data_IF_169226579444
#
_entry.id   IF_169226579444
#
_cell.length_a   1.000
_cell.length_b   1.000
_cell.length_c   1.000
_cell.angle_alpha   90.00
_cell.angle_beta   90.00
_cell.angle_gamma   90.00
#
_symmetry.space_group_name_H-M   'P 1'
#
loop_
_entity.id
_entity.type
_entity.pdbx_description
1 polymer ?
#
# COMPACT_ATOMS: atom_id res chain seq x y z
N UNK A 1 -15.07 -41.03 33.95
CA UNK A 1 -14.81 -41.47 32.41
C UNK A 1 -14.50 -40.51 30.87
N UNK A 2 -13.27 -40.93 30.04
CA UNK A 2 -13.05 -39.97 29.05
C UNK A 2 -14.38 -39.74 28.55
N UNK A 3 -14.71 -38.48 27.61
CA UNK A 3 -15.48 -37.97 26.94
C UNK A 3 -15.41 -38.66 25.35
N UNK A 4 -14.38 -39.53 25.36
CA UNK A 4 -14.74 -40.54 23.87
C UNK A 4 -15.14 -42.19 23.87
N UNK A 5 -15.85 -41.75 25.02
CA UNK A 5 -16.83 -42.93 24.93
C UNK A 5 -18.15 -43.10 25.61
N UNK A 6 -18.55 -41.65 25.19
CA UNK A 6 -20.06 -41.26 25.43
C UNK A 6 -20.59 -40.87 23.84
N UNK A 7 -21.66 -41.18 23.72
CA UNK A 7 -22.57 -41.31 22.99
C UNK A 7 -21.36 -41.97 21.40
N UNK A 8 -22.41 -41.45 20.24
CA UNK A 8 -21.28 -41.32 19.28
C UNK A 8 -19.88 -40.62 18.72
N UNK A 9 -19.28 -40.47 19.86
CA UNK A 9 -17.77 -39.68 19.93
C UNK A 9 -16.99 -40.58 19.61
N UNK A 10 -17.07 -42.00 19.75
CA UNK A 10 -16.00 -43.42 19.54
C UNK A 10 -16.00 -43.54 18.03
N UNK A 11 -17.00 -43.55 17.20
CA UNK A 11 -17.15 -43.31 15.93
C UNK A 11 -16.41 -42.07 15.27
N UNK A 12 -16.84 -40.95 15.80
CA UNK A 12 -16.57 -40.18 15.44
C UNK A 12 -14.53 -39.86 15.45
N UNK A 13 -14.43 -40.02 16.56
CA UNK A 13 -12.92 -40.51 16.91
C UNK A 13 -12.15 -41.80 15.68
N UNK A 14 -12.56 -42.40 15.56
CA UNK A 14 -12.06 -43.75 14.64
C UNK A 14 -11.78 -43.06 12.86
N UNK A 15 -12.80 -42.78 13.14
CA UNK A 15 -12.86 -41.81 11.52
C UNK A 15 -12.18 -40.84 11.64
N UNK A 16 -12.04 -40.13 12.54
CA UNK A 16 -10.76 -38.70 12.04
C UNK A 16 -9.51 -39.61 12.46
N UNK A 17 -9.15 -40.92 12.79
CA UNK A 17 -7.80 -41.19 13.07
C UNK A 17 -7.54 -41.79 11.69
N UNK A 18 -8.43 -42.34 11.43
CA UNK A 18 -8.31 -43.10 10.02
C UNK A 18 -7.92 -42.40 8.42
N UNK A 19 -8.85 -41.43 9.00
CA UNK A 19 -8.65 -40.31 7.69
C UNK A 19 -7.59 -39.56 7.44
N UNK A 20 -7.21 -38.97 8.79
CA UNK A 20 -5.48 -37.83 9.10
C UNK A 20 -4.82 -38.26 8.18
N UNK A 21 -4.67 -39.88 8.40
CA UNK A 21 -2.97 -40.16 7.87
C UNK A 21 -3.15 -40.36 6.39
N UNK A 22 -4.51 -40.43 5.53
CA UNK A 22 -5.02 -40.51 4.20
C UNK A 22 -4.85 -39.65 3.55
N UNK A 23 -5.36 -38.93 4.11
CA UNK A 23 -5.77 -37.05 3.04
C UNK A 23 -4.84 -36.16 3.42
N UNK A 24 -3.59 -35.77 4.53
CA UNK A 24 -2.79 -35.00 4.82
C UNK A 24 -2.77 -34.09 3.82
N UNK A 25 -2.24 -35.05 2.55
CA UNK A 25 -1.27 -34.28 1.80
C UNK A 25 -2.35 -32.80 1.16
N UNK A 26 -3.98 -33.50 0.45
CA UNK A 26 -4.93 -32.34 -0.01
C UNK A 26 -5.20 -31.78 1.16
N UNK A 27 -5.31 -31.66 2.39
CA UNK A 27 -5.82 -30.83 3.16
C UNK A 27 -4.68 -29.88 3.68
N UNK A 28 -3.45 -30.36 3.33
CA UNK A 28 -2.48 -29.36 3.46
C UNK A 28 -2.60 -28.83 2.00
N UNK A 29 -2.82 -28.89 0.75
CA UNK A 29 -3.19 -27.93 -0.09
C UNK A 29 -4.14 -26.77 -0.22
N UNK A 30 -5.17 -27.61 0.49
CA UNK A 30 -6.39 -26.79 0.60
C UNK A 30 -5.75 -25.50 1.64
N UNK A 31 -5.38 -25.66 2.84
CA UNK A 31 -4.89 -24.84 3.83
C UNK A 31 -3.67 -23.90 3.34
N UNK A 32 -2.55 -24.21 2.22
CA UNK A 32 -2.04 -22.99 1.53
C UNK A 32 -2.64 -22.71 0.32
N UNK A 33 -3.63 -22.72 0.06
CA UNK A 33 -4.03 -21.97 -1.35
C UNK A 33 -5.48 -21.56 -0.33
N UNK A 34 -5.86 -21.74 0.48
CA UNK A 34 -7.10 -20.72 0.89
C UNK A 34 -5.69 -19.83 1.82
N UNK A 35 -5.17 -19.69 2.75
CA UNK A 35 -4.35 -19.12 3.14
C UNK A 35 -3.81 -18.07 2.04
N UNK A 36 -3.34 -18.52 1.08
CA UNK A 36 -2.97 -17.43 0.00
C UNK A 36 -4.23 -16.52 -0.21
N UNK A 37 -5.24 -17.40 -0.44
CA UNK A 37 -6.44 -16.62 -0.80
C UNK A 37 -6.92 -15.10 0.25
N UNK A 38 -6.64 -15.69 1.31
CA UNK A 38 -6.93 -14.61 2.89
C UNK A 38 -5.96 -13.50 2.25
N UNK A 39 -4.71 -13.84 2.43
CA UNK A 39 -3.56 -12.68 2.37
C UNK A 39 -4.20 -11.86 0.91
N UNK A 40 -4.28 -12.60 -0.53
CA UNK A 40 -4.69 -11.88 -1.47
C UNK A 40 -5.98 -10.44 -1.00
N UNK A 41 -6.49 -11.06 -0.25
CA UNK A 41 -8.13 -10.38 -0.31
C UNK A 41 -7.93 -9.19 0.76
N UNK A 42 -6.77 -9.05 1.93
CA UNK A 42 -6.11 -8.28 2.49
C UNK A 42 -5.19 -7.54 1.92
N UNK A 43 -4.23 -7.50 1.10
CA UNK A 43 -3.19 -7.23 0.60
C UNK A 43 -3.37 -6.55 -0.29
N UNK A 44 -4.47 -6.80 -1.15
CA UNK A 44 -4.88 -5.93 -2.73
C UNK A 44 -5.59 -4.59 -1.84
N UNK A 45 -6.52 -4.28 -0.87
CA UNK A 45 -7.33 -2.79 -0.81
C UNK A 45 -5.99 -2.29 0.20
N UNK A 46 -4.97 -2.78 0.87
CA UNK A 46 -3.79 -2.00 1.01
C UNK A 46 -2.88 -1.56 0.46
N UNK A 47 -2.50 -2.18 -0.32
CA UNK A 47 -1.38 -1.95 -1.69
C UNK A 47 -2.69 -0.65 -2.37
N UNK A 48 -3.78 -1.07 -2.51
CA UNK A 48 -4.37 0.06 -3.47
C UNK A 48 -4.90 1.70 -2.74
N UNK A 49 -4.91 1.23 -1.16
CA UNK A 49 -4.93 2.39 -0.30
C UNK A 49 -3.90 2.95 -0.21
N UNK A 50 -2.67 2.58 -0.13
CA UNK A 50 -1.43 3.00 0.03
C UNK A 50 -1.02 4.21 -1.52
N UNK A 51 -1.07 3.26 -2.68
CA UNK A 51 -1.10 3.96 -3.57
C UNK A 51 -1.90 5.36 -3.79
N UNK A 52 -3.04 4.83 -3.36
CA UNK A 52 -3.97 6.39 -3.42
C UNK A 52 -3.66 7.19 -2.69
N UNK A 53 -3.50 6.81 -1.49
CA UNK A 53 -3.15 8.36 -0.49
C UNK A 53 -1.41 8.95 -0.87
N UNK A 54 -0.54 8.11 -1.26
CA UNK A 54 0.65 8.59 -1.74
C UNK A 54 0.40 9.52 -3.03
N UNK A 55 -0.52 8.81 -3.82
CA UNK A 55 -0.96 10.32 -5.06
C UNK A 55 -1.32 11.45 -4.63
N UNK A 56 -2.13 11.44 -3.73
CA UNK A 56 -1.88 12.80 -3.01
C UNK A 56 -1.11 13.92 -2.04
N UNK A 57 0.42 13.12 -1.89
CA UNK A 57 1.19 13.49 -1.21
C UNK A 57 2.00 14.04 -2.69
N UNK A 58 2.42 13.25 -3.76
CA UNK A 58 3.04 13.50 -4.87
C UNK A 58 2.74 14.27 -5.84
N UNK A 59 1.35 14.26 -6.41
CA UNK A 59 0.70 14.97 -7.37
C UNK A 59 -0.08 16.00 -6.44
N UNK A 60 0.30 17.13 -5.71
CA UNK A 60 -0.11 18.15 -5.11
C UNK A 60 -0.69 19.25 -6.23
N UNK A 61 0.55 19.53 -6.90
CA UNK A 61 0.25 20.74 -8.03
C UNK A 61 -0.16 20.30 -9.05
N UNK A 62 -1.15 20.61 -9.87
CA UNK A 62 -1.43 20.47 -11.39
C UNK A 62 -0.37 20.38 -12.39
N UNK A 63 0.72 21.71 -12.20
CA UNK A 63 2.10 21.08 -12.96
C UNK A 63 3.43 21.06 -12.23
N UNK A 64 3.92 20.30 -11.99
CA UNK A 64 5.14 20.14 -11.34
C UNK A 64 6.51 19.79 -11.98
N UNK A 65 7.83 20.54 -11.96
CA UNK A 65 8.82 20.04 -12.88
C UNK A 65 9.97 20.56 -11.85
N UNK A 66 10.88 19.81 -11.79
CA UNK A 66 11.95 19.91 -10.96
C UNK A 66 13.04 19.25 -11.85
N UNK A 67 14.26 19.93 -11.73
CA UNK A 67 15.76 19.61 -12.25
C UNK A 67 16.36 19.00 -10.83
N UNK A 68 17.34 17.27 -11.08
CA UNK A 68 17.51 16.68 -10.31
C UNK A 68 19.52 17.09 -10.91
N UNK A 69 19.97 17.73 -10.07
CA UNK A 69 21.32 17.82 -10.13
C UNK A 69 22.11 16.81 -10.08
N UNK A 70 21.64 15.38 -9.13
CA UNK A 70 22.67 14.51 -9.01
C UNK A 70 22.51 13.39 -10.28
N UNK A 71 22.00 13.82 -11.28
CA UNK A 71 22.48 13.72 -12.44
C UNK A 71 22.95 14.11 -13.44
N UNK A 72 24.04 15.53 -12.76
CA UNK A 72 24.67 15.94 -13.34
C UNK A 72 26.40 15.70 -12.87
N UNK A 73 27.21 15.81 -13.16
CA UNK A 73 28.21 14.81 -13.00
C UNK A 73 29.66 16.48 -12.51
N UNK A 74 29.18 17.53 -12.75
CA UNK A 74 30.10 18.82 -12.24
C UNK A 74 28.66 20.23 -12.32
N UNK A 75 29.76 20.82 -11.32
CA UNK A 75 28.85 22.14 -10.91
C UNK A 75 28.65 23.12 -12.24
N UNK A 76 29.03 23.05 -13.02
CA UNK A 76 29.64 24.29 -14.23
C UNK A 76 28.29 23.45 -15.04
N UNK A 77 27.62 22.28 -14.71
CA UNK A 77 26.30 22.21 -15.93
C UNK A 77 25.43 21.64 -15.19
N UNK A 78 25.15 22.36 -14.11
CA UNK A 78 24.08 22.98 -13.51
C UNK A 78 22.95 23.42 -13.91
N UNK A 79 21.61 22.90 -14.43
CA UNK A 79 20.52 23.71 -15.20
C UNK A 79 20.42 25.14 -14.97
N UNK A 80 20.20 26.27 -15.77
CA UNK A 80 19.89 27.45 -15.49
C UNK A 80 18.43 27.54 -15.91
N UNK A 81 17.40 27.38 -15.85
CA UNK A 81 15.83 27.06 -16.27
C UNK A 81 14.97 27.72 -15.38
N UNK A 82 14.36 28.55 -16.19
CA UNK A 82 12.92 29.20 -15.34
C UNK A 82 11.58 28.27 -15.77
N UNK A 83 11.96 27.09 -16.75
CA UNK A 83 11.08 26.69 -17.94
C UNK A 83 9.59 27.48 -18.36
N UNK A 84 10.49 27.95 -19.18
CA UNK A 84 9.78 29.10 -20.04
C UNK A 84 8.65 28.16 -21.33
N UNK A 85 8.52 26.81 -21.42
CA UNK A 85 7.61 25.93 -22.13
C UNK A 85 6.48 25.92 -21.99
N UNK A 86 6.64 25.22 -20.21
CA UNK A 86 5.43 26.23 -19.50
C UNK A 86 4.61 26.92 -19.65
N UNK A 87 5.33 28.12 -19.53
CA UNK A 87 4.83 29.55 -19.87
C UNK A 87 4.16 29.71 -21.03
N UNK A 88 4.25 29.16 -22.09
CA UNK A 88 4.26 29.45 -23.33
C UNK A 88 3.26 28.21 -23.68
N UNK A 89 2.95 27.30 -23.03
CA UNK A 89 2.35 26.25 -23.43
C UNK A 89 0.81 26.91 -22.35
N UNK A 90 0.86 26.99 -21.18
CA UNK A 90 -0.26 27.82 -20.58
C UNK A 90 -0.67 29.23 -21.44
N UNK A 91 -0.20 29.81 -22.12
CA UNK A 91 -0.82 31.09 -22.79
C UNK A 91 -1.32 30.58 -24.41
N UNK A 92 -0.73 30.04 -24.62
CA UNK A 92 -1.24 29.11 -26.08
C UNK A 92 -2.67 28.31 -25.45
N UNK A 93 -2.70 27.46 -24.49
CA UNK A 93 -4.03 27.12 -24.33
C UNK A 93 -5.15 28.08 -23.74
N UNK A 94 -4.91 29.17 -23.28
CA UNK A 94 -5.68 29.96 -22.32
C UNK A 94 -6.09 29.24 -20.74
N UNK A 95 -4.57 28.56 -19.91
CA UNK A 95 -5.23 28.07 -19.05
C UNK A 95 -5.03 28.82 -18.24
N UNK A 96 -6.33 28.89 -17.26
CA UNK A 96 -6.84 29.98 -16.05
C UNK A 96 -5.24 29.63 -14.92
N UNK A 97 -3.93 30.30 -14.30
CA UNK A 97 -3.35 30.14 -13.07
C UNK A 97 -3.87 31.35 -11.88
N UNK A 98 -3.94 29.86 -11.15
CA UNK A 98 -4.09 30.62 -9.41
C UNK A 98 -2.93 30.53 -8.58
N UNK A 99 -1.99 29.94 -8.73
CA UNK A 99 -0.09 29.95 -8.19
C UNK A 99 0.48 29.67 -9.02
N UNK A 100 1.63 30.15 -9.18
CA UNK A 100 3.00 29.62 -10.36
C UNK A 100 3.68 30.09 -9.13
N UNK A 101 4.77 29.00 -8.70
CA UNK A 101 5.86 29.48 -7.98
C UNK A 101 6.98 29.06 -8.54
N UNK A 102 8.82 29.32 -8.74
CA UNK A 102 9.67 28.82 -9.18
C UNK A 102 10.79 29.37 -7.99
N UNK A 103 10.95 28.01 -7.70
CA UNK A 103 12.18 28.42 -6.74
C UNK A 103 13.60 27.65 -6.69
N UNK A 104 14.54 28.03 -5.80
CA UNK A 104 15.80 26.68 -5.82
C UNK A 104 15.92 26.13 -4.48
N UNK A 105 16.58 25.09 -4.48
CA UNK A 105 17.19 24.33 -3.36
C UNK A 105 18.21 24.26 -3.53
N UNK A 106 18.90 24.29 -2.58
CA UNK A 106 20.44 24.75 -2.08
C UNK A 106 21.41 23.36 -1.48
N UNK A 107 22.38 23.40 -1.93
CA UNK A 107 23.11 22.64 -0.62
C UNK A 107 23.72 22.98 0.37
N UNK A 108 24.50 22.48 2.13
CA UNK A 108 24.34 23.19 2.90
C UNK A 108 25.66 23.42 2.38
N UNK A 109 26.44 22.50 2.15
CA UNK A 109 28.04 23.01 1.97
C UNK A 109 28.20 22.31 -0.03
N UNK A 110 28.97 23.02 -0.81
CA UNK A 110 29.46 22.84 -1.91
C UNK A 110 30.07 21.57 -1.75
N UNK A 111 31.03 21.29 -0.81
CA UNK A 111 31.25 19.79 -0.82
C UNK A 111 30.40 18.71 -0.95
N UNK A 112 29.20 18.65 -0.27
CA UNK A 112 28.27 17.76 -0.17
C UNK A 112 28.18 17.52 -2.22
N UNK A 113 28.12 18.62 -3.02
CA UNK A 113 27.78 18.24 -4.64
C UNK A 113 27.92 16.86 -4.97
N UNK A 114 29.65 16.37 -4.12
CA UNK A 114 30.26 15.38 -5.24
C UNK A 114 29.98 14.03 -3.99
N UNK A 115 28.69 13.57 -3.11
CA UNK A 115 28.71 12.80 -2.27
C UNK A 115 27.47 12.12 -2.53
N UNK A 116 27.59 11.27 -3.80
CA UNK A 116 26.64 10.74 -4.98
C UNK A 116 26.92 9.57 -4.71
N UNK A 117 26.91 8.85 -3.18
CA UNK A 117 26.96 7.75 -2.92
C UNK A 117 25.45 6.74 -2.72
N UNK A 118 25.36 5.92 -3.51
CA UNK A 118 23.84 5.56 -3.86
C UNK A 118 22.96 5.08 -2.17
N UNK A 119 21.97 5.59 -2.25
CA UNK A 119 21.34 5.77 -0.96
C UNK A 119 21.56 6.25 0.22
N UNK A 120 22.54 7.43 -0.31
CA UNK A 120 23.24 8.38 1.00
C UNK A 120 23.26 9.76 0.32
N UNK A 121 22.68 10.15 -0.34
CA UNK A 121 22.38 11.88 -0.51
C UNK A 121 22.46 12.68 0.51
N UNK A 122 22.80 13.92 0.18
CA UNK A 122 22.91 15.45 1.10
C UNK A 122 21.36 15.53 1.65
N UNK A 123 20.74 15.94 2.42
CA UNK A 123 19.39 16.71 2.18
C UNK A 123 19.74 17.93 1.89
N UNK A 124 18.85 18.63 0.83
CA UNK A 124 18.55 20.01 0.35
C UNK A 124 18.39 20.90 1.58
N UNK A 125 19.06 22.16 0.95
CA UNK A 125 17.73 23.49 1.85
C UNK A 125 16.47 24.06 1.16
N UNK A 126 15.95 24.66 1.24
CA UNK A 126 14.95 25.50 0.83
C UNK A 126 15.28 26.45 1.34
N UNK A 127 15.01 27.91 0.51
CA UNK A 127 14.69 29.00 1.46
C UNK A 127 13.40 29.57 2.67
N UNK A 128 13.19 30.05 3.36
CA UNK A 128 12.40 30.44 4.42
C UNK A 128 11.02 31.17 3.19
N UNK A 129 11.30 32.24 2.47
CA UNK A 129 10.50 32.45 1.83
C UNK A 129 9.57 32.08 0.70
N UNK A 130 10.59 30.93 0.14
CA UNK A 130 9.76 30.11 -1.30
C UNK A 130 9.33 28.82 -0.59
N UNK A 131 9.66 28.48 1.04
CA UNK A 131 8.94 27.20 1.39
C UNK A 131 7.64 27.71 2.11
N UNK A 132 7.28 29.17 2.35
CA UNK A 132 6.34 30.19 3.42
C UNK A 132 5.51 30.30 1.78
N UNK A 133 6.16 30.57 0.34
CA UNK A 133 5.33 30.72 -0.60
C UNK A 133 4.67 29.19 -1.03
N UNK A 134 5.21 28.09 -1.10
CA UNK A 134 5.13 26.67 -0.97
C UNK A 134 3.51 26.60 -0.23
N UNK A 135 4.17 26.70 1.00
CA UNK A 135 3.04 26.46 2.09
C UNK A 135 1.60 27.52 2.03
N UNK A 136 2.01 28.94 1.76
CA UNK A 136 1.06 29.24 1.13
C UNK A 136 -0.32 28.83 0.03
N UNK A 137 0.26 28.42 -1.33
CA UNK A 137 0.36 27.76 -2.18
C UNK A 137 -1.03 26.64 -1.95
N UNK A 138 -0.79 25.78 -1.21
CA UNK A 138 -0.90 24.48 -0.70
C UNK A 138 -2.38 24.90 0.90
N UNK A 139 -2.23 26.40 1.31
CA UNK A 139 -3.45 26.97 2.52
C UNK A 139 -2.61 26.67 3.76
N UNK A 140 -1.12 26.32 4.16
CA UNK A 140 -0.75 25.96 5.11
C UNK A 140 -0.48 27.41 5.90
N UNK A 141 -0.29 28.02 7.02
CA UNK A 141 0.00 28.93 7.93
C UNK A 141 1.83 29.64 7.54
N UNK A 142 1.91 30.29 7.25
CA UNK A 142 3.63 30.28 7.45
C UNK A 142 4.57 30.13 8.11
N UNK A 143 5.70 29.53 7.97
CA UNK A 143 6.71 29.81 9.16
C UNK A 143 7.48 30.76 9.58
N UNK A 144 7.74 30.83 10.94
CA UNK A 144 8.58 32.12 11.09
C UNK A 144 10.23 31.67 11.92
N UNK A 145 11.27 31.79 10.77
CA UNK A 145 12.58 31.59 11.59
C UNK A 145 13.79 32.74 12.16
N UNK A 146 14.42 33.01 13.03
CA UNK A 146 15.42 34.08 13.40
C UNK A 146 16.05 33.47 12.04
N UNK A 147 17.27 34.51 12.36
CA UNK A 147 17.98 35.05 11.15
C UNK A 147 19.22 33.73 11.52
N UNK A 148 19.49 33.09 12.50
CA UNK A 148 20.59 31.90 12.96
C UNK A 148 19.87 30.56 13.30
N UNK A 149 18.97 30.42 12.74
CA UNK A 149 18.07 29.08 13.17
C UNK A 149 17.39 28.43 12.16
N UNK A 150 17.47 27.26 11.65
CA UNK A 150 17.05 26.18 10.89
C UNK A 150 15.88 25.81 11.41
N UNK A 151 14.74 25.07 10.04
CA UNK A 151 13.90 24.21 10.67
C UNK A 151 13.71 23.02 9.80
N UNK A 152 13.06 21.99 9.68
CA UNK A 152 13.22 20.69 9.42
C UNK A 152 11.67 20.23 8.43
N UNK A 153 11.57 19.58 7.23
CA UNK A 153 10.45 19.53 6.48
C UNK A 153 10.87 18.42 6.10
N UNK A 154 9.86 16.85 6.99
CA UNK A 154 9.69 15.91 6.54
C UNK A 154 8.61 15.09 5.61
N UNK A 155 9.50 14.10 5.17
CA UNK A 155 8.44 12.99 4.15
C UNK A 155 7.28 12.21 5.27
N UNK A 156 5.70 12.57 4.17
CA UNK A 156 5.00 12.24 5.31
C UNK A 156 4.95 10.31 5.64
N UNK A 157 5.63 9.86 5.58
CA UNK A 157 5.85 8.55 5.76
C UNK A 157 7.27 8.41 6.84
N UNK A 158 7.98 9.41 7.33
CA UNK A 158 9.06 9.53 7.80
C UNK A 158 8.21 9.23 9.35
N UNK A 159 9.04 7.91 10.50
CA UNK A 159 8.43 7.87 11.63
C UNK A 159 8.42 8.88 12.59
N UNK A 160 7.94 9.00 13.93
CA UNK A 160 8.06 10.09 14.79
C UNK A 160 9.51 10.09 15.42
N UNK A 161 9.81 8.61 15.59
CA UNK A 161 11.03 7.79 16.24
C UNK A 161 12.44 8.32 15.31
N UNK A 162 12.00 8.40 14.68
CA UNK A 162 13.25 8.69 13.07
C UNK A 162 13.63 10.11 13.27
N UNK A 163 12.46 10.89 13.14
CA UNK A 163 12.96 12.10 13.62
C UNK A 163 12.90 13.10 14.68
N UNK A 164 12.69 12.27 15.98
CA UNK A 164 13.29 12.80 17.14
C UNK A 164 14.62 12.50 17.21
N UNK A 165 15.21 11.06 16.99
CA UNK A 165 16.47 10.87 16.38
C UNK A 165 17.61 11.75 15.98
N UNK A 166 17.09 11.90 14.80
CA UNK A 166 17.80 12.74 13.67
C UNK A 166 18.16 14.02 14.19
N UNK A 167 16.52 14.85 14.66
CA UNK A 167 16.96 16.09 15.35
C UNK A 167 17.77 16.25 16.41
N UNK A 168 17.68 15.20 17.72
CA UNK A 168 19.06 15.15 18.62
C UNK A 168 20.12 14.86 18.20
N UNK A 169 20.20 14.37 16.77
CA UNK A 169 21.82 14.24 16.36
C UNK A 169 22.35 15.27 15.92
N UNK A 170 21.14 15.90 14.90
CA UNK A 170 21.53 17.50 13.87
C UNK A 170 20.67 18.61 14.90
N UNK A 171 21.34 19.26 15.90
CA UNK A 171 20.91 20.33 16.80
C UNK A 171 21.65 21.76 16.20
N UNK A 172 22.48 20.94 15.30
CA UNK A 172 23.10 22.20 14.51
C UNK A 172 23.26 21.77 12.75
N UNK A 173 23.45 23.06 11.99
CA UNK A 173 24.05 22.64 10.57
C UNK A 173 24.66 23.72 10.04
N UNK A 174 25.45 23.01 9.76
CA UNK A 174 26.96 23.55 9.06
C UNK A 174 26.75 23.95 7.81
N UNK A 175 26.71 25.08 7.16
CA UNK A 175 26.77 25.39 6.21
C UNK A 175 27.97 26.44 5.48
N UNK A 176 27.98 26.42 4.30
CA UNK A 176 28.99 27.64 3.61
C UNK A 176 28.95 29.22 4.25
N UNK A 177 27.50 29.50 4.52
CA UNK A 177 27.22 30.76 5.25
C UNK A 177 27.46 31.14 6.46
N UNK A 178 27.70 29.92 7.26
CA UNK A 178 27.58 29.92 8.61
C UNK A 178 26.71 29.16 9.81
N UNK A 179 26.97 28.64 10.86
CA UNK A 179 26.88 27.46 11.60
C UNK A 179 25.32 28.06 11.98
N UNK A 180 24.10 27.50 11.63
CA UNK A 180 22.42 27.44 12.09
C UNK A 180 22.15 26.42 13.15
N UNK A 181 21.42 27.30 14.08
CA UNK A 181 20.95 26.45 15.20
C UNK A 181 19.27 25.51 14.88
N UNK A 182 19.35 24.79 15.00
CA UNK A 182 17.85 24.17 15.16
C UNK A 182 16.53 25.24 16.01
N UNK A 183 15.79 25.33 15.60
CA UNK A 183 14.43 26.34 15.80
C UNK A 183 13.40 25.93 17.15
N UNK A 184 12.60 26.12 17.94
CA UNK A 184 12.07 25.29 18.99
C UNK A 184 11.02 24.67 17.91
N UNK A 185 10.10 25.43 17.11
CA UNK A 185 9.34 24.25 16.26
C UNK A 185 9.73 23.87 14.75
N UNK A 186 10.63 23.06 14.99
CA UNK A 186 11.80 22.59 13.74
C UNK A 186 11.37 21.68 12.89
N UNK A 187 9.74 20.89 13.23
CA UNK A 187 9.45 20.16 12.69
C UNK A 187 8.20 20.01 11.95
N UNK A 188 8.09 19.90 10.22
CA UNK A 188 6.76 20.14 9.94
C UNK A 188 6.74 18.82 8.87
N UNK A 189 5.59 18.11 8.65
CA UNK A 189 5.48 16.95 7.77
C UNK A 189 4.18 17.11 7.14
N UNK A 190 3.82 17.99 6.46
CA UNK A 190 2.61 18.47 6.06
C UNK A 190 2.73 18.17 4.18
N UNK A 191 2.04 17.75 3.54
CA UNK A 191 2.28 17.05 2.19
C UNK A 191 2.65 18.58 1.62
N UNK A 192 3.79 18.81 0.99
CA UNK A 192 4.44 19.58 -0.11
C UNK A 192 4.39 19.26 -1.32
N UNK A 193 4.81 18.15 -1.39
CA UNK A 193 5.21 17.38 -2.92
C UNK A 193 5.90 16.63 -2.83
N UNK A 194 6.93 15.55 -3.22
CA UNK A 194 7.90 14.74 -3.67
C UNK A 194 9.11 15.24 -4.00
N UNK A 195 8.89 16.67 -4.97
CA UNK A 195 10.13 17.02 -5.60
C UNK A 195 10.85 18.15 -5.01
N UNK A 196 10.51 18.44 -3.36
CA UNK A 196 11.50 18.95 -2.82
C UNK A 196 12.69 18.03 -2.13
N UNK A 197 12.73 16.45 -1.48
CA UNK A 197 13.38 16.12 -1.14
C UNK A 197 14.49 15.86 -2.36
N UNK A 198 15.37 15.51 -1.83
CA UNK A 198 16.51 14.39 -2.60
C UNK A 198 16.53 13.14 -2.71
N UNK A 199 17.15 12.54 -3.42
CA UNK A 199 16.84 11.28 -3.68
C UNK A 199 17.55 10.44 -2.72
N UNK A 200 16.53 9.05 -1.68
CA UNK A 200 16.86 8.91 -0.61
C UNK A 200 17.05 9.77 0.52
N UNK A 201 16.18 10.86 0.51
CA UNK A 201 16.29 11.45 1.71
C UNK A 201 14.78 11.82 2.29
N UNK A 202 14.23 11.43 3.38
CA UNK A 202 13.36 11.97 3.79
C UNK A 202 13.05 13.54 4.76
N UNK A 203 13.95 14.60 4.31
CA UNK A 203 14.25 15.68 5.42
C UNK A 203 14.49 16.96 4.04
N UNK A 204 14.62 17.97 4.09
CA UNK A 204 15.03 19.21 3.63
C UNK A 204 14.93 20.17 4.47
N UNK A 205 15.88 21.22 4.70
CA UNK A 205 16.14 22.04 6.02
C UNK A 205 15.64 23.42 5.39
N UNK A 206 14.85 24.09 6.43
CA UNK A 206 14.18 25.36 5.85
C UNK A 206 15.52 26.55 6.62
N UNK A 207 15.90 27.03 6.00
CA UNK A 207 17.04 28.33 5.94
C UNK A 207 16.27 29.65 5.66
N UNK A 208 17.40 30.76 6.56
CA UNK A 208 16.39 31.88 6.34
C UNK A 208 17.39 32.45 4.60
N UNK A 209 16.77 33.30 4.39
CA UNK A 209 16.74 34.01 2.46
C UNK A 209 18.18 34.58 2.66
N UNK A 210 18.99 35.11 3.71
CA UNK A 210 20.27 35.72 3.66
C UNK A 210 21.59 34.58 3.78
N UNK A 211 21.21 33.34 4.31
CA UNK A 211 21.80 32.09 4.16
C UNK A 211 21.67 31.83 2.11
N UNK A 212 20.81 31.26 1.78
CA UNK A 212 20.22 30.92 0.85
C UNK A 212 20.84 31.22 -0.34
N UNK A 213 21.19 32.84 0.13
CA UNK A 213 21.42 33.62 -1.34
C UNK A 213 23.37 33.50 -1.73
N UNK A 214 23.99 32.67 -0.60
CA UNK A 214 25.22 32.40 -0.92
C UNK A 214 25.11 30.83 -0.91
N UNK A 215 24.28 30.08 -0.67
CA UNK A 215 24.69 28.63 -1.03
C UNK A 215 24.72 28.18 -2.60
N UNK A 216 25.20 27.18 -2.75
CA UNK A 216 25.32 26.56 -4.06
C UNK A 216 23.28 26.01 -4.72
N UNK A 217 23.02 26.94 -5.26
CA UNK A 217 21.71 26.62 -5.97
C UNK A 217 21.84 24.74 -6.97
N UNK A 218 21.48 23.93 -6.44
CA UNK A 218 21.57 22.52 -7.55
C UNK A 218 20.11 21.99 -7.62
N UNK A 219 19.10 22.43 -7.40
CA UNK A 219 17.30 22.36 -7.96
C UNK A 219 17.17 22.97 -8.05
N UNK A 220 16.34 23.22 -9.50
CA UNK A 220 15.00 24.52 -9.80
C UNK A 220 13.63 23.51 -10.02
N UNK A 221 12.90 24.41 -9.07
CA UNK A 221 11.48 23.79 -9.21
C UNK A 221 10.44 24.89 -10.22
N UNK A 222 9.44 24.04 -10.52
CA UNK A 222 8.49 25.18 -10.56
C UNK A 222 7.12 24.18 -10.92
N UNK A 223 6.63 24.95 -9.45
CA UNK A 223 4.87 24.63 -9.31
C UNK A 223 4.12 25.47 -9.78
N UNK A 224 2.99 24.54 -10.57
CA UNK A 224 2.02 25.45 -10.84
C UNK A 224 0.07 24.67 -10.16
N UNK A 225 -0.45 25.70 -9.85
CA UNK A 225 -1.90 25.75 -9.77
C UNK A 225 -2.76 26.38 -10.23
N UNK A 226 -3.70 25.29 -11.65
CA UNK A 226 -4.34 26.29 -11.92
C UNK A 226 -5.65 26.82 -11.68
N UNK A 227 -7.05 27.72 -11.98
CA UNK A 227 -8.43 27.70 -11.35
C UNK A 227 -9.17 26.70 -11.16
N UNK A 228 -8.80 25.72 -12.53
CA UNK A 228 -9.63 24.04 -12.75
C UNK A 228 -8.81 23.24 -12.95
N UNK A 229 -9.23 22.12 -13.23
CA UNK A 229 -8.03 21.04 -12.97
C UNK A 229 -8.02 20.69 -14.48
N UNK A 230 -7.12 20.74 -15.20
CA UNK A 230 -6.65 20.42 -16.86
C UNK A 230 -7.28 19.11 -17.31
N UNK A 231 -7.97 19.61 -18.41
CA UNK A 231 -8.65 18.44 -19.11
C UNK A 231 -7.82 17.62 -19.61
N UNK A 232 -8.20 16.46 -19.74
CA UNK A 232 -7.21 15.22 -19.76
C UNK A 232 -6.37 15.11 -21.46
N UNK A 233 -7.30 15.93 -22.32
CA UNK A 233 -6.59 15.89 -23.67
C UNK A 233 -5.44 16.79 -23.43
N UNK A 234 -5.64 18.35 -22.76
CA UNK A 234 -4.73 19.32 -22.21
C UNK A 234 -3.27 18.64 -21.68
N UNK A 235 -3.76 17.83 -20.59
CA UNK A 235 -2.62 17.39 -19.88
C UNK A 235 -1.84 16.32 -20.29
N UNK A 236 -2.45 15.64 -21.34
CA UNK A 236 -1.46 14.81 -22.26
C UNK A 236 -0.56 15.32 -23.16
N UNK A 237 -1.12 16.37 -23.74
CA UNK A 237 -0.27 17.35 -24.81
C UNK A 237 0.77 17.91 -23.88
N UNK A 238 0.60 18.20 -22.52
CA UNK A 238 1.75 19.18 -21.90
C UNK A 238 2.64 17.88 -21.37
N UNK A 239 2.44 17.11 -21.18
CA UNK A 239 3.04 15.66 -20.57
C UNK A 239 3.82 15.41 -21.84
N UNK A 240 3.43 15.37 -23.09
CA UNK A 240 4.23 14.86 -24.20
C UNK A 240 5.05 16.21 -24.49
N UNK A 241 5.16 17.63 -24.37
CA UNK A 241 5.72 19.29 -24.22
C UNK A 241 7.22 18.35 -23.38
N UNK A 242 6.59 18.28 -22.12
CA UNK A 242 7.36 18.29 -21.21
C UNK A 242 8.50 16.66 -21.26
N UNK A 243 8.05 15.68 -21.46
CA UNK A 243 8.70 14.69 -21.94
C UNK A 243 9.82 15.12 -23.19
N UNK A 244 9.63 15.94 -24.42
CA UNK A 244 10.55 16.04 -25.16
C UNK A 244 10.81 16.96 -24.36
N UNK A 245 11.40 18.47 -24.13
CA UNK A 245 11.68 19.41 -23.59
C UNK A 245 12.49 19.20 -22.45
N UNK A 246 12.13 18.34 -21.47
CA UNK A 246 12.87 18.12 -20.51
C UNK A 246 13.34 16.49 -20.22
N UNK A 247 14.19 16.10 -20.61
CA UNK A 247 13.81 14.25 -20.65
C UNK A 247 14.11 13.59 -19.27
N UNK A 248 14.02 12.69 -18.92
CA UNK A 248 14.20 12.25 -17.50
C UNK A 248 15.34 11.90 -17.50
N UNK A 249 15.90 10.93 -18.72
CA UNK A 249 17.09 10.20 -19.02
C UNK A 249 18.33 11.20 -19.69
N UNK A 250 19.44 11.45 -19.12
CA UNK A 250 20.76 11.94 -18.74
C UNK A 250 21.39 11.57 -20.22
N UNK A 251 20.92 10.28 -21.16
CA UNK A 251 22.04 9.83 -21.79
C UNK A 251 21.62 10.83 -22.98
N UNK A 252 20.30 11.40 -23.03
CA UNK A 252 20.21 12.52 -24.78
C UNK A 252 20.38 13.92 -24.61
N UNK A 253 21.40 14.27 -24.81
CA UNK A 253 22.15 15.42 -24.85
C UNK A 253 22.18 16.58 -23.57
N UNK A 254 20.87 16.58 -22.56
CA UNK A 254 20.94 17.02 -21.61
C UNK A 254 21.55 16.82 -20.05
N UNK A 255 22.44 17.13 -19.91
CA UNK A 255 23.47 16.50 -18.50
C UNK A 255 22.29 16.36 -17.79
N UNK A 256 21.37 16.97 -17.28
CA UNK A 256 20.35 17.20 -15.72
C UNK A 256 19.35 16.79 -16.27
N UNK A 257 18.97 15.69 -15.57
CA UNK A 257 17.62 14.72 -15.38
C UNK A 257 16.44 15.82 -14.41
N UNK A 258 15.16 15.21 -15.42
CA UNK A 258 14.28 16.01 -14.86
C UNK A 258 13.23 15.42 -14.19
N UNK A 259 12.41 15.50 -12.83
CA UNK A 259 10.61 14.83 -12.87
C UNK A 259 9.83 15.81 -13.64
N UNK A 260 8.91 15.41 -13.67
CA UNK A 260 7.77 16.07 -14.32
C UNK A 260 6.43 15.20 -14.29
N UNK A 261 5.71 15.88 -13.66
CA UNK A 261 4.53 15.05 -12.79
C UNK A 261 3.39 16.20 -13.49
N UNK A 262 2.18 15.83 -14.35
CA UNK A 262 1.15 16.64 -14.21
C UNK A 262 -0.01 15.93 -13.65
N UNK A 263 -0.89 16.61 -12.89
CA UNK A 263 -1.94 16.15 -11.63
C UNK A 263 -2.79 14.93 -12.75
N UNK A 264 -3.51 15.75 -13.53
CA UNK A 264 -4.63 15.11 -14.46
C UNK A 264 -3.84 13.28 -14.61
N UNK A 265 -3.12 13.91 -15.42
CA UNK A 265 -2.50 12.10 -16.45
C UNK A 265 -2.04 11.08 -15.34
N UNK A 266 -0.88 11.71 -14.27
CA UNK A 266 -0.76 11.25 -12.98
C UNK A 266 -2.17 10.18 -12.06
N UNK A 267 -3.12 11.02 -11.73
CA UNK A 267 -4.05 10.84 -11.29
C UNK A 267 -5.05 9.44 -12.23
N UNK A 268 -5.13 9.77 -13.72
CA UNK A 268 -5.80 9.01 -14.43
C UNK A 268 -5.03 7.46 -14.33
N UNK A 269 -3.97 7.36 -14.33
CA UNK A 269 -2.79 6.64 -14.54
C UNK A 269 -2.47 5.43 -13.33
N UNK A 270 -2.43 6.42 -12.29
CA UNK A 270 -2.67 5.58 -10.77
C UNK A 270 -4.07 4.88 -10.39
N UNK A 271 -5.19 5.58 -11.04
CA UNK A 271 -6.45 5.37 -10.82
C UNK A 271 -6.98 3.56 -11.29
N UNK A 272 -6.66 3.85 -12.93
CA UNK A 272 -6.36 2.88 -13.88
C UNK A 272 -5.59 1.49 -13.43
N UNK A 273 -4.32 1.95 -13.37
CA UNK A 273 -3.42 0.80 -12.77
C UNK A 273 -3.92 0.51 -11.31
N UNK A 274 -4.25 0.93 -10.43
CA UNK A 274 -4.82 0.29 -8.75
C UNK A 274 -6.14 -0.39 -9.46
N UNK A 275 -7.17 -0.10 -9.85
CA UNK A 275 -8.17 -0.81 -10.21
C UNK A 275 -8.37 -1.98 -11.08
N UNK A 276 -7.15 -1.72 -12.29
CA UNK A 276 -6.20 -2.98 -12.44
C UNK A 276 -5.93 -4.29 -11.28
N UNK A 277 -4.87 -3.90 -10.71
CA UNK A 277 -4.45 -4.30 -9.82
C UNK A 277 -5.31 -5.14 -8.57
N UNK A 278 -5.85 -4.11 -8.09
CA UNK A 278 -7.13 -4.64 -6.73
C UNK A 278 -8.56 -5.68 -7.65
N UNK A 279 -8.53 -5.61 -8.73
CA UNK A 279 -9.62 -5.93 -9.63
C UNK A 279 -8.90 -7.78 -9.71
N UNK A 280 -7.99 -7.43 -10.14
CA UNK A 280 -7.06 -9.07 -10.57
C UNK A 280 -6.69 -9.96 -9.47
N UNK A 281 -6.04 -8.94 -8.01
CA UNK A 281 -5.76 -9.78 -7.09
C UNK A 281 -6.89 -9.91 -6.13
N UNK A 282 -8.01 -9.58 -6.27
CA UNK A 282 -9.38 -9.99 -5.89
C UNK A 282 -10.27 -11.10 -6.08
N UNK A 283 -9.99 -10.84 -7.46
CA UNK A 283 -10.64 -11.84 -8.91
C UNK A 283 -9.95 -13.79 -8.76
N UNK A 284 -8.69 -12.97 -8.39
CA UNK A 284 -7.21 -14.42 -8.03
C UNK A 284 -7.98 -15.15 -6.58
N UNK A 285 -7.76 -14.12 -5.71
CA UNK A 285 -8.46 -14.47 -4.22
C UNK A 285 -10.32 -15.74 -4.26
N UNK A 286 -10.85 -14.75 -5.29
CA UNK A 286 -12.28 -15.33 -5.12
C UNK A 286 -12.30 -16.85 -5.51
N UNK A 287 -11.07 -17.00 -7.10
CA UNK A 287 -11.06 -18.20 -7.57
C UNK A 287 -10.53 -19.13 -6.91
N UNK A 288 -9.22 -18.73 -6.26
CA UNK A 288 -8.75 -20.17 -5.16
C UNK A 288 -9.39 -20.19 -4.06
N UNK A 289 -10.43 -19.34 -3.49
CA UNK A 289 -10.98 -19.85 -2.55
C UNK A 289 -12.41 -20.97 -2.42
N UNK A 290 -12.56 -20.32 -4.12
CA UNK A 290 -14.05 -21.63 -4.17
C UNK A 290 -13.32 -22.55 -5.27
N UNK A 291 -12.28 -22.54 -5.58
CA UNK A 291 -11.66 -23.85 -5.84
C UNK A 291 -11.42 -25.16 -4.37
N UNK A 292 -11.08 -24.23 -3.19
CA UNK A 292 -10.63 -24.72 -2.08
C UNK A 292 -12.22 -25.56 -1.37
N UNK A 293 -12.93 -24.55 -1.27
CA UNK A 293 -14.20 -24.74 -1.03
C UNK A 293 -14.59 -26.36 -1.42
N UNK A 294 -14.64 -25.79 -3.13
CA UNK A 294 -15.41 -27.21 -4.02
C UNK A 294 -14.65 -27.98 -3.74
N UNK A 295 -13.45 -28.12 -3.27
CA UNK A 295 -12.43 -29.57 -2.99
C UNK A 295 -12.81 -30.14 -2.14
N UNK A 296 -12.67 -28.97 -0.72
CA UNK A 296 -13.26 -29.63 0.15
C UNK A 296 -14.99 -30.23 0.66
N UNK A 297 -16.37 -29.96 0.07
CA UNK A 297 -17.30 -30.47 -0.63
C UNK A 297 -17.73 -31.10 -1.30
N UNK A 298 -16.67 -31.50 -2.53
CA UNK A 298 -16.88 -32.84 -3.26
C UNK A 298 -15.57 -34.29 -2.42
N UNK A 299 -15.26 -33.88 -1.55
CA UNK A 299 -14.58 -34.81 -0.60
C UNK A 299 -15.13 -35.29 0.30
N UNK A 300 -15.86 -34.15 1.06
CA UNK A 300 -16.97 -34.94 1.70
C UNK A 300 -18.03 -35.60 1.50
N UNK A 301 -18.55 -34.89 0.21
CA UNK A 301 -19.52 -35.79 -0.56
C UNK A 301 -19.16 -36.90 -0.68
N UNK A 302 -18.44 -37.47 -1.54
CA UNK A 302 -17.36 -38.43 -1.36
C UNK A 302 -17.28 -39.52 -0.68
N UNK A 303 -16.76 -38.97 0.80
CA UNK A 303 -16.53 -39.69 2.42
C UNK A 303 -18.07 -39.99 2.49
N UNK A 304 -18.96 -39.42 2.00
CA UNK A 304 -20.64 -39.36 2.67
C UNK A 304 -21.35 -41.02 1.95
N UNK A 305 -20.69 -40.94 0.50
CA UNK A 305 -20.88 -42.43 -0.55
C UNK A 305 -20.46 -43.39 0.18
N UNK A 306 -18.77 -43.47 0.36
CA UNK A 306 -17.93 -44.49 1.20
C UNK A 306 -18.56 -45.19 2.50
N UNK A 307 -18.88 -43.87 3.28
CA UNK A 307 -19.30 -44.10 4.45
C UNK A 307 -20.93 -44.65 4.74
N UNK A 308 -21.88 -44.35 3.48
CA UNK A 308 -23.14 -44.18 3.51
C UNK A 308 -23.54 -46.17 4.38
N UNK A 309 -23.16 -47.28 4.07
CA UNK A 309 -23.35 -48.18 4.94
C UNK A 309 -22.69 -48.39 6.13
N UNK A 310 -22.29 -47.48 6.92
CA UNK A 310 -21.37 -47.28 8.63
C UNK A 310 -22.91 -46.74 8.75
N UNK A 311 -23.71 -45.92 8.31
CA UNK A 311 -24.89 -44.97 8.60
C UNK A 311 -26.07 -45.75 8.47
N UNK A 312 -26.25 -46.93 7.34
CA UNK A 312 -27.24 -47.22 7.37
C UNK A 312 -27.14 -48.63 8.82
N UNK A 313 -25.70 -48.84 9.21
CA UNK A 313 -25.47 -50.17 10.32
C UNK A 313 -25.99 -49.34 11.64
N UNK A 314 -25.86 -47.63 11.56
CA UNK A 314 -26.27 -47.02 13.38
C UNK A 314 -27.42 -46.80 13.71
N UNK A 315 -28.33 -46.83 11.96
CA UNK A 315 -29.66 -46.19 12.16
C UNK A 315 -30.60 -48.11 12.64
N UNK A 316 -30.04 -49.35 11.68
CA UNK A 316 -30.28 -50.44 12.48
C UNK A 316 -30.22 -51.04 13.36
N UNK A 317 -29.12 -50.09 14.44
CA UNK A 317 -28.64 -50.88 15.64
C UNK A 317 -29.27 -49.59 16.72
N UNK A 318 -30.48 -48.79 16.11
CA UNK A 318 -31.51 -47.94 17.00
C UNK A 318 -31.05 -46.48 17.09
N UNK A 319 -29.75 -45.73 16.25
CA UNK A 319 -29.84 -44.80 16.54
C UNK A 319 -30.87 -44.07 16.47
N UNK A 320 -31.24 -42.53 17.27
CA UNK A 320 -32.17 -42.04 16.28
C UNK A 320 -31.48 -41.11 15.20
N UNK A 321 -32.70 -40.82 14.40
CA UNK A 321 -32.42 -39.90 12.98
C UNK A 321 -31.26 -38.64 13.54
N UNK A 322 -32.13 -38.10 14.45
CA UNK A 322 -31.85 -36.98 14.90
C UNK A 322 -30.10 -36.77 15.71
N UNK A 323 -29.73 -37.78 16.13
CA UNK A 323 -28.37 -37.99 16.41
C UNK A 323 -27.64 -38.41 15.47
N UNK A 324 -28.19 -38.95 14.73
CA UNK A 324 -27.50 -39.22 13.24
C UNK A 324 -26.97 -38.08 12.34
N UNK A 325 -27.85 -36.96 12.16
CA UNK A 325 -27.84 -35.60 12.33
C UNK A 325 -26.75 -34.73 12.66
N UNK A 326 -26.75 -34.72 13.96
CA UNK A 326 -26.08 -34.10 15.08
C UNK A 326 -24.04 -34.55 14.64
N UNK A 327 -24.43 -36.18 14.16
CA UNK A 327 -23.05 -36.81 13.86
C UNK A 327 -22.14 -36.13 12.76
N UNK A 328 -23.30 -35.91 11.72
CA UNK A 328 -22.88 -35.41 10.62
C UNK A 328 -22.59 -34.44 10.42
N UNK A 329 -22.94 -33.38 11.00
CA UNK A 329 -22.83 -31.97 11.53
C UNK A 329 -21.43 -32.26 11.94
N UNK A 330 -21.27 -32.44 12.93
CA UNK A 330 -20.19 -32.45 13.89
C UNK A 330 -18.99 -32.97 12.92
N UNK A 331 -19.07 -34.01 12.36
CA UNK A 331 -18.18 -34.60 11.13
C UNK A 331 -17.73 -33.63 10.15
N UNK A 332 -18.87 -32.53 9.64
CA UNK A 332 -18.48 -31.71 8.22
C UNK A 332 -17.53 -30.33 9.32
N UNK A 333 -18.14 -30.30 10.21
CA UNK A 333 -17.73 -28.94 10.74
C UNK A 333 -16.06 -29.24 11.42
N UNK A 334 -15.92 -30.71 11.95
CA UNK A 334 -14.05 -30.81 11.86
C UNK A 334 -13.36 -30.61 10.65
N UNK A 335 -13.79 -31.54 9.49
CA UNK A 335 -13.64 -31.59 8.59
C UNK A 335 -13.27 -30.02 7.55
N UNK A 336 -14.21 -29.45 8.07
CA UNK A 336 -13.84 -27.99 7.09
C UNK A 336 -13.13 -26.89 8.34
N UNK A 337 -13.24 -27.06 9.46
CA UNK A 337 -12.96 -26.50 10.48
C UNK A 337 -11.20 -26.27 10.26
N UNK A 338 -11.09 -27.85 10.22
CA UNK A 338 -9.53 -27.69 10.53
C UNK A 338 -8.03 -27.18 9.51
N UNK A 339 -9.07 -27.13 8.06
CA UNK A 339 -7.70 -26.87 7.41
C UNK A 339 -8.41 -25.19 6.89
N UNK A 340 -9.29 -24.35 7.68
CA UNK A 340 -10.03 -23.45 8.20
C UNK A 340 -9.03 -22.36 8.64
N UNK A 341 -9.24 -23.24 9.71
CA UNK A 341 -8.47 -22.33 11.60
C UNK A 341 -7.41 -22.41 11.23
N UNK A 342 -6.38 -23.52 10.51
CA UNK A 342 -5.33 -23.55 10.54
C UNK A 342 -4.76 -22.44 9.01
N UNK A 343 -5.43 -22.22 8.21
CA UNK A 343 -5.05 -20.86 7.18
C UNK A 343 -5.30 -20.04 7.83
N UNK A 344 -6.21 -19.43 8.65
CA UNK A 344 -6.70 -18.37 9.22
C UNK A 344 -5.87 -18.00 9.94
N UNK A 345 -4.86 -18.64 10.87
CA UNK A 345 -3.92 -18.59 11.89
C UNK A 345 -2.84 -18.04 11.00
N UNK A 346 -2.28 -19.26 9.75
CA UNK A 346 -1.11 -18.97 9.00
C UNK A 346 -0.88 -17.75 8.51
N UNK A 347 -2.44 -17.55 7.72
CA UNK A 347 -2.86 -15.75 7.51
C UNK A 347 -2.71 -14.63 8.32
N UNK A 348 -3.05 -14.96 9.37
CA UNK A 348 -3.01 -13.65 10.62
C UNK A 348 -1.73 -13.58 10.57
N UNK A 349 -0.77 -14.52 10.90
CA UNK A 349 0.87 -14.77 10.49
C UNK A 349 1.51 -13.54 10.00
N UNK A 350 1.03 -13.47 8.79
CA UNK A 350 1.97 -13.82 7.22
C UNK A 350 0.98 -12.16 6.98
N UNK A 351 -0.09 -11.46 7.44
CA UNK A 351 -0.63 -10.30 7.37
C UNK A 351 -0.37 -9.85 8.41
N UNK A 352 0.13 -9.88 9.60
CA UNK A 352 0.25 -8.94 10.67
C UNK A 352 1.95 -8.91 10.23
N UNK A 353 2.74 -9.40 9.77
CA UNK A 353 4.02 -9.05 9.28
C UNK A 353 4.23 -8.20 8.56
N UNK A 354 3.63 -8.57 6.97
CA UNK A 354 3.07 -7.46 5.92
C UNK A 354 2.67 -6.17 6.52
N UNK A 355 1.70 -5.87 7.43
CA UNK A 355 1.26 -4.80 8.19
C UNK A 355 2.05 -4.22 8.91
N UNK A 356 2.69 -4.98 9.88
CA UNK A 356 3.96 -4.54 10.54
C UNK A 356 4.54 -3.86 9.97
N UNK A 357 5.43 -4.12 8.66
CA UNK A 357 6.61 -4.03 7.72
C UNK A 357 6.52 -2.44 6.73
N UNK A 358 4.62 -2.05 6.99
CA UNK A 358 4.40 -1.02 6.17
C UNK A 358 3.64 -0.21 7.16
N UNK A 359 3.93 0.04 7.97
CA UNK A 359 3.04 0.59 9.59
C UNK A 359 3.00 1.84 9.09
N UNK A 360 4.61 2.49 8.81
CA UNK A 360 4.46 3.62 8.65
C UNK A 360 3.25 4.61 7.13
N UNK A 361 3.46 4.04 5.84
CA UNK A 361 3.23 3.88 5.16
C UNK A 361 1.18 3.97 5.36
N UNK A 362 1.39 3.07 6.25
CA UNK A 362 -0.79 3.08 6.65
C UNK A 362 -0.87 3.93 7.20
N UNK A 363 0.05 4.50 8.04
CA UNK A 363 -0.31 5.65 9.31
C UNK A 363 -0.75 6.64 8.31
N UNK A 364 0.29 7.08 7.47
CA UNK A 364 0.89 8.49 6.25
C UNK A 364 -0.78 8.34 5.27
N UNK A 365 -0.80 7.30 4.96
CA UNK A 365 -1.67 7.33 3.19
C UNK A 365 -3.04 6.89 3.70
N UNK A 366 -3.02 5.81 4.59
CA UNK A 366 -4.63 4.76 4.68
C UNK A 366 -5.16 5.43 5.90
N UNK A 367 -4.64 5.50 6.83
CA UNK A 367 -5.36 5.49 8.16
C UNK A 367 -5.86 4.76 8.73
N UNK A 368 -5.49 4.17 10.19
CA UNK A 368 -6.48 3.47 10.86
C UNK A 368 -7.55 2.78 10.36
N UNK A 369 -8.46 3.74 10.68
CA UNK A 369 -9.72 3.59 10.48
C UNK A 369 -10.38 2.89 9.27
N UNK A 370 -10.03 3.51 8.07
CA UNK A 370 -10.31 3.22 6.80
C UNK A 370 -9.88 1.68 6.53
N UNK A 371 -8.56 0.95 7.41
CA UNK A 371 -7.69 -0.15 7.41
C UNK A 371 -8.98 -1.01 7.81
N UNK A 372 -9.26 -0.83 8.93
CA UNK A 372 -10.29 -1.67 9.67
C UNK A 372 -11.33 -2.00 9.51
N UNK A 373 -11.90 -0.90 8.48
CA UNK A 373 -13.46 -0.82 8.06
C UNK A 373 -13.07 -1.97 6.80
N UNK A 374 -12.25 -1.66 5.79
CA UNK A 374 -11.86 -2.82 4.93
C UNK A 374 -11.78 -3.82 5.41
N UNK A 375 -10.89 -4.46 6.57
CA UNK A 375 -10.42 -5.77 6.94
C UNK A 375 -12.36 -5.92 7.26
N UNK A 376 -13.19 -5.54 8.15
CA UNK A 376 -14.22 -5.82 9.09
C UNK A 376 -15.24 -6.52 7.31
N UNK A 377 -14.81 -5.94 6.52
CA UNK A 377 -15.83 -6.10 5.20
C UNK A 377 -15.63 -7.38 4.26
N UNK A 378 -14.28 -7.77 4.26
CA UNK A 378 -13.53 -8.44 3.76
C UNK A 378 -13.93 -9.67 4.57
N UNK A 379 -13.62 -9.59 5.97
CA UNK A 379 -14.07 -10.61 6.68
C UNK A 379 -15.54 -11.39 6.53
N UNK A 380 -16.05 -10.41 6.83
CA UNK A 380 -17.69 -10.23 6.45
C UNK A 380 -17.95 -11.54 5.13
N UNK A 381 -17.42 -11.00 3.65
CA UNK A 381 -17.45 -11.70 2.95
C UNK A 381 -17.12 -13.05 2.76
N UNK A 382 -15.66 -13.73 3.25
CA UNK A 382 -15.52 -14.49 3.84
C UNK A 382 -16.12 -15.19 4.41
N UNK A 383 -16.87 -15.18 5.37
CA UNK A 383 -17.50 -15.67 6.22
C UNK A 383 -19.15 -15.81 5.81
N UNK A 384 -19.45 -15.30 5.07
CA UNK A 384 -21.06 -15.41 4.42
C UNK A 384 -20.29 -16.72 3.12
N UNK A 385 -19.18 -16.71 2.07
CA UNK A 385 -19.26 -17.50 1.38
C UNK A 385 -18.67 -19.07 2.31
N UNK A 386 -17.99 -18.85 3.22
CA UNK A 386 -17.61 -20.34 4.02
C UNK A 386 -19.09 -20.97 4.64
N UNK A 387 -19.88 -19.91 4.99
CA UNK A 387 -21.46 -20.25 5.79
C UNK A 387 -22.13 -20.99 4.31
N UNK A 388 -22.19 -20.27 3.08
CA UNK A 388 -22.91 -20.72 2.03
C UNK A 388 -22.34 -22.04 2.01
N UNK A 389 -21.31 -22.46 1.56
CA UNK A 389 -20.73 -23.49 1.21
C UNK A 389 -21.16 -24.62 1.74
N UNK A 390 -20.43 -24.68 3.13
CA UNK A 390 -20.73 -25.29 4.63
C UNK A 390 -22.51 -25.89 4.78
N UNK A 391 -23.42 -24.88 4.24
CA UNK A 391 -24.73 -25.11 4.46
C UNK A 391 -25.02 -26.30 3.02
N UNK A 392 -24.85 -25.93 1.66
CA UNK A 392 -24.68 -26.49 0.75
C UNK A 392 -23.86 -27.61 0.73
N UNK A 393 -22.94 -27.61 1.27
CA UNK A 393 -22.59 -29.27 1.32
C UNK A 393 -23.25 -30.29 3.06
N UNK A 394 -23.45 -29.98 3.70
CA UNK A 394 -24.37 -30.21 4.24
C UNK A 394 -25.53 -30.74 4.34
N UNK A 395 -26.37 -29.92 3.69
CA UNK A 395 -28.04 -30.75 2.82
C UNK A 395 -27.42 -31.31 1.43
N UNK A 396 -26.04 -31.20 0.89
CA UNK A 396 -26.09 -32.60 0.08
C UNK A 396 -25.57 -33.83 0.45
N UNK A 397 -25.09 -33.93 1.92
CA UNK A 397 -24.49 -34.76 2.59
C UNK A 397 -25.68 -35.63 2.73
N UNK A 398 -26.63 -34.85 3.55
CA UNK A 398 -27.49 -35.17 4.01
C UNK A 398 -29.07 -36.43 3.07
N UNK A 399 -28.78 -36.05 1.93
CA UNK A 399 -29.76 -35.95 0.99
C UNK A 399 -28.81 -37.39 0.08
N UNK A 400 -27.59 -36.89 -0.09
CA UNK A 400 -26.76 -38.56 -0.31
C UNK A 400 -27.28 -39.84 0.34
N UNK A 401 -27.18 -39.59 2.15
CA UNK A 401 -27.29 -40.60 2.99
C UNK A 401 -28.71 -41.36 2.79
N UNK A 402 -30.04 -39.97 2.53
CA UNK A 402 -31.17 -40.00 2.68
C UNK A 402 -31.49 -41.53 1.25
N UNK A 403 -31.04 -41.00 0.20
CA UNK A 403 -31.46 -41.52 -1.14
C UNK A 403 -31.02 -43.11 -1.25
N UNK A 404 -29.29 -43.33 -1.08
CA UNK A 404 -28.84 -44.77 -0.28
C UNK A 404 -29.47 -45.75 0.57
N UNK A 405 -30.37 -45.06 1.06
CA UNK A 405 -30.97 -46.08 2.25
C UNK A 405 -32.25 -46.14 1.18
N UNK A 406 -32.89 -45.41 0.71
CA UNK A 406 -34.12 -46.06 -0.39
C UNK A 406 -33.87 -46.82 -1.21
N UNK A 407 -32.58 -46.97 -2.39
CA UNK A 407 -32.28 -47.93 -2.94
C UNK A 407 -31.96 -49.39 -2.34
N UNK A 408 -31.46 -49.70 -1.17
CA UNK A 408 -31.24 -51.07 -0.71
C UNK A 408 -32.42 -51.58 -0.10
N UNK A 409 -33.69 -51.09 -0.17
CA UNK A 409 -35.18 -52.21 -0.12
C UNK A 409 -35.38 -52.60 -1.71
#
# INVERSE_FOLDING_TARGET
MSRKYHNTSLFLFGQLSSKLATNTKTMTIICVTLTFSICLFVIAPVLTGWSLGYLDSRAVYDIQISSRYNDVYEVENLPDTDYGEITAFIEQNNIAIKDDLTFSEYLPQKSDFYQRVKYDFPPLAIALKDYNAVRKMLGYEPIVLQTDEFATHWHRAAEEKDIENYIAEHTLLETDAGTLKLSENAVFQEPVGESIYNLYTDVVYIIPDEIAQVLLPVQRNRFVMTQYPLPFKTAEMLEQLLGRSYPEDPDKDNLAGYSTTVHTTEVNRIIALNFILKASLIYGAIVLMVMCLTVLALQQLLDAEKNSYRFSVLRKMGVEEKDLHTLVLKQLGVWFGMPITAAIVVAIIVIGYFLQSVSAEISAYIGCGALMRQIGIIVGIFALLLSCYFLSTWLLFQRSIRNNSNSGR
#
